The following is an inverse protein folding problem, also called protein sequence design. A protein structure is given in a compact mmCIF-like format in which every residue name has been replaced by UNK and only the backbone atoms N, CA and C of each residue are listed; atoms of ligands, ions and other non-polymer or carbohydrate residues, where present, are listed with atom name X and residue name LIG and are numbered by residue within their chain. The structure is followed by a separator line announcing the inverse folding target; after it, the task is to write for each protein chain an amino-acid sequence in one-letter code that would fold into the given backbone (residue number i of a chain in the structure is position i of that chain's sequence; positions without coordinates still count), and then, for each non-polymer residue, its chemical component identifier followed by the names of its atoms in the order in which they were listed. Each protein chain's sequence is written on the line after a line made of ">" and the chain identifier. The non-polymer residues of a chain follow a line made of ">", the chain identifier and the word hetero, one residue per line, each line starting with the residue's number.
data_IF_290890646549
#
_entry.id   IF_290890646549
#
_cell.length_a   1.000
_cell.length_b   1.000
_cell.length_c   1.000
_cell.angle_alpha   90.00
_cell.angle_beta   90.00
_cell.angle_gamma   90.00
#
_symmetry.space_group_name_H-M   'P 1'
#
loop_
_entity.id
_entity.type
_entity.pdbx_description
1 polymer ?
#
# COMPACT_ATOMS: atom_id res chain seq x y z
N UNK A 1 7.84 -23.36 10.33
CA UNK A 1 8.00 -22.45 11.05
C UNK A 1 9.12 -21.34 10.39
N UNK A 2 10.12 -21.92 9.62
CA UNK A 2 11.08 -21.36 9.53
C UNK A 2 11.00 -20.68 8.29
N UNK A 3 10.03 -21.21 7.46
CA UNK A 3 9.40 -19.98 6.05
C UNK A 3 9.35 -18.25 7.05
N UNK A 4 7.78 -18.74 7.57
CA UNK A 4 7.43 -16.58 8.12
C UNK A 4 9.10 -16.35 9.14
N UNK A 5 10.20 -17.14 9.58
CA UNK A 5 11.23 -16.50 9.82
C UNK A 5 11.82 -16.01 9.05
N UNK A 6 11.92 -16.52 8.38
CA UNK A 6 13.13 -16.13 6.46
C UNK A 6 12.22 -14.76 5.79
N UNK A 7 10.74 -14.91 5.62
CA UNK A 7 10.07 -13.80 5.37
C UNK A 7 9.89 -12.47 6.16
N UNK A 8 9.88 -12.66 7.60
CA UNK A 8 10.37 -11.62 8.64
C UNK A 8 11.52 -10.76 8.44
N UNK A 9 12.44 -11.94 7.97
CA UNK A 9 13.84 -11.47 8.64
C UNK A 9 14.32 -10.59 7.05
N UNK A 10 13.41 -11.33 5.82
CA UNK A 10 13.87 -10.44 4.93
C UNK A 10 13.02 -9.05 4.55
N UNK A 11 11.70 -8.72 4.87
CA UNK A 11 11.18 -7.65 5.00
C UNK A 11 11.56 -6.96 6.05
N UNK A 12 12.36 -7.47 6.98
CA UNK A 12 13.18 -6.08 7.86
C UNK A 12 14.03 -5.85 7.26
N UNK A 13 15.35 -6.40 6.15
CA UNK A 13 16.06 -6.15 5.77
C UNK A 13 15.91 -5.25 4.53
N UNK A 14 14.66 -5.53 4.16
CA UNK A 14 14.23 -4.55 3.18
C UNK A 14 13.79 -3.37 3.64
N UNK A 15 13.11 -3.26 4.86
CA UNK A 15 12.60 -1.69 4.48
C UNK A 15 13.73 -0.69 5.72
N UNK A 16 14.95 -1.80 6.18
CA UNK A 16 15.94 -1.03 7.17
C UNK A 16 16.85 -0.38 5.46
N UNK A 17 16.93 -1.05 4.43
CA UNK A 17 17.43 -0.66 3.08
C UNK A 17 17.13 0.58 2.70
N UNK A 18 15.73 0.27 2.68
CA UNK A 18 14.69 1.15 1.88
C UNK A 18 14.67 3.13 2.38
N UNK A 19 14.56 2.62 3.95
CA UNK A 19 15.05 3.52 5.21
C UNK A 19 16.45 4.34 4.94
N UNK A 20 17.60 3.08 4.56
CA UNK A 20 18.95 4.31 4.71
C UNK A 20 18.98 4.82 3.21
N UNK A 21 18.28 4.59 2.36
CA UNK A 21 18.47 4.71 0.84
C UNK A 21 17.43 6.54 0.83
N UNK A 22 16.33 6.33 1.41
CA UNK A 22 15.81 7.07 1.87
C UNK A 22 16.86 8.21 2.33
N UNK A 23 16.93 8.39 3.27
CA UNK A 23 17.91 9.13 4.25
C UNK A 23 18.68 9.89 3.66
N UNK A 24 19.60 8.84 2.62
CA UNK A 24 20.72 9.52 1.85
C UNK A 24 20.45 10.44 0.94
N UNK A 25 19.35 9.86 0.22
CA UNK A 25 18.51 10.46 -0.79
C UNK A 25 18.39 12.30 -0.25
N UNK A 26 17.61 12.29 0.54
CA UNK A 26 17.05 13.36 1.47
C UNK A 26 17.95 14.60 2.24
N UNK A 27 19.46 13.78 2.75
CA UNK A 27 20.51 14.95 2.55
C UNK A 27 20.97 15.75 1.62
N UNK A 28 20.79 15.01 0.09
CA UNK A 28 21.25 15.42 -0.50
C UNK A 28 20.53 17.05 -1.23
N UNK A 29 21.42 17.82 -1.03
CA UNK A 29 21.38 19.63 -1.56
C UNK A 29 21.12 19.57 -2.29
N UNK A 30 20.01 19.90 -3.10
CA UNK A 30 19.62 21.09 -4.49
C UNK A 30 19.98 22.86 -3.68
N UNK A 31 20.74 23.20 -5.02
CA UNK A 31 21.29 24.65 -4.95
C UNK A 31 20.22 25.55 -5.81
N UNK A 32 19.87 24.83 -6.95
CA UNK A 32 19.32 26.14 -7.67
C UNK A 32 18.14 25.84 -7.64
N UNK A 33 17.31 27.64 -7.30
CA UNK A 33 16.30 27.67 -6.55
C UNK A 33 15.20 27.32 -7.88
N UNK A 34 15.32 27.36 -9.47
CA UNK A 34 14.62 27.34 -10.12
C UNK A 34 14.22 25.67 -10.09
N UNK A 35 15.52 24.54 -9.87
CA UNK A 35 15.07 23.12 -9.71
C UNK A 35 14.25 23.07 -8.76
N UNK A 36 13.79 23.96 -7.20
CA UNK A 36 13.60 23.45 -6.10
C UNK A 36 11.83 23.76 -6.67
N UNK A 37 11.82 24.90 -7.26
CA UNK A 37 10.21 25.62 -7.39
C UNK A 37 9.57 24.83 -8.46
N UNK A 38 10.24 24.32 -9.66
CA UNK A 38 9.88 23.72 -10.56
C UNK A 38 9.20 21.65 -9.55
N UNK A 39 10.07 21.36 -8.61
CA UNK A 39 9.99 20.69 -7.89
C UNK A 39 9.06 20.28 -6.93
N UNK A 40 8.99 21.28 -6.36
CA UNK A 40 7.56 21.45 -5.19
C UNK A 40 6.09 21.62 -5.60
N UNK A 41 5.70 22.39 -7.53
CA UNK A 41 4.88 22.15 -8.34
C UNK A 41 4.56 21.29 -8.44
N UNK A 42 5.46 20.05 -9.07
CA UNK A 42 5.41 19.09 -9.43
C UNK A 42 5.00 18.13 -8.36
N UNK A 43 5.57 18.28 -6.87
CA UNK A 43 4.95 17.52 -5.40
C UNK A 43 3.96 17.63 -5.54
N UNK A 44 3.25 19.26 -5.41
CA UNK A 44 1.90 19.34 -5.22
C UNK A 44 1.07 18.58 -6.36
N UNK A 45 1.30 18.60 -7.34
CA UNK A 45 0.48 18.25 -8.71
C UNK A 45 0.69 16.50 -8.39
N UNK A 46 1.39 15.92 -8.13
CA UNK A 46 1.53 14.11 -7.74
C UNK A 46 1.04 13.78 -6.06
N UNK A 47 0.85 14.78 -5.18
CA UNK A 47 0.01 14.35 -4.22
C UNK A 47 -1.50 14.54 -4.37
N UNK A 48 -1.79 15.90 -5.25
CA UNK A 48 -3.07 15.70 -5.26
C UNK A 48 -4.04 14.90 -6.31
N UNK A 49 -2.80 14.16 -7.01
CA UNK A 49 -3.29 13.12 -7.87
C UNK A 49 -3.70 11.71 -7.45
N UNK A 50 -2.48 11.87 -6.38
CA UNK A 50 -2.35 10.33 -5.61
C UNK A 50 -3.95 10.60 -4.58
N UNK A 51 -4.12 11.47 -3.81
CA UNK A 51 -5.18 11.85 -3.06
C UNK A 51 -6.53 11.17 -3.93
N UNK A 52 -6.82 11.66 -4.82
CA UNK A 52 -7.97 11.21 -5.84
C UNK A 52 -8.02 10.13 -6.11
N UNK A 53 -6.99 9.58 -6.68
CA UNK A 53 -7.06 8.19 -6.99
C UNK A 53 -7.25 7.57 -6.07
N UNK A 54 -6.31 7.53 -5.03
CA UNK A 54 -6.81 6.62 -3.81
C UNK A 54 -8.13 6.66 -3.02
N UNK A 55 -8.75 7.65 -3.11
CA UNK A 55 -10.12 8.12 -2.52
C UNK A 55 -11.07 7.05 -3.48
N UNK A 56 -10.84 7.09 -5.08
CA UNK A 56 -11.18 6.38 -5.89
C UNK A 56 -11.57 4.89 -5.38
N UNK A 57 -10.17 4.39 -5.67
CA UNK A 57 -9.80 3.07 -4.96
C UNK A 57 -10.37 2.69 -3.80
N UNK A 58 -9.90 3.27 -3.05
CA UNK A 58 -10.59 3.00 -1.28
C UNK A 58 -12.39 2.51 -1.72
N UNK A 59 -12.72 2.82 -2.48
CA UNK A 59 -14.36 2.51 -2.98
C UNK A 59 -14.13 0.94 -3.63
N UNK A 60 -13.45 0.68 -4.13
CA UNK A 60 -13.36 0.01 -5.26
C UNK A 60 -12.89 -1.50 -4.08
N UNK A 61 -12.00 -1.18 -3.14
CA UNK A 61 -11.43 -2.31 -2.24
C UNK A 61 -12.46 -2.71 -1.53
N UNK A 62 -13.36 -1.56 -1.05
CA UNK A 62 -14.47 -1.66 -0.07
C UNK A 62 -15.62 -2.37 -0.52
N UNK A 63 -15.75 -2.38 -1.70
CA UNK A 63 -16.61 -2.84 -2.76
C UNK A 63 -16.46 -4.28 -3.07
N UNK A 64 -15.09 -4.56 -3.03
CA UNK A 64 -14.43 -5.82 -3.24
C UNK A 64 -14.40 -6.73 -2.09
N UNK A 65 -14.02 -6.02 -0.80
CA UNK A 65 -14.22 -6.58 0.27
C UNK A 65 -15.45 -6.81 0.92
N UNK A 66 -16.27 -6.07 0.71
CA UNK A 66 -17.72 -6.71 0.90
C UNK A 66 -18.53 -8.11 -0.53
N UNK A 67 -17.78 -8.13 -1.22
CA UNK A 67 -18.38 -9.01 -2.07
C UNK A 67 -17.73 -10.54 -1.48
N UNK A 68 -16.21 -10.31 -1.56
CA UNK A 68 -15.65 -11.22 -0.58
C UNK A 68 -15.73 -11.88 0.89
N UNK A 69 -16.46 -10.94 1.93
CA UNK A 69 -16.90 -11.43 3.11
C UNK A 69 -18.55 -11.59 2.68
N UNK A 70 -19.37 -11.49 2.05
CA UNK A 70 -20.95 -12.08 1.60
C UNK A 70 -21.05 -13.36 0.79
N UNK A 71 -20.04 -13.97 -0.68
CA UNK A 71 -19.50 -14.30 -1.04
C UNK A 71 -18.85 -16.00 -0.72
N UNK A 72 -17.75 -15.55 0.15
CA UNK A 72 -16.78 -16.09 0.20
C UNK A 72 -16.42 -16.78 1.66
N UNK A 73 -16.39 -15.63 2.43
CA UNK A 73 -16.41 -16.21 4.30
C UNK A 73 -17.41 -16.56 4.27
N UNK A 74 -18.64 -15.59 4.50
CA UNK A 74 -20.03 -16.22 4.89
C UNK A 74 -20.98 -17.15 4.16
N UNK A 75 -20.55 -17.21 2.81
CA UNK A 75 -21.25 -18.13 1.82
C UNK A 75 -22.78 -18.17 2.01
N UNK A 76 -23.24 -16.71 1.93
CA UNK A 76 -24.79 -16.36 2.47
C UNK A 76 -25.44 -16.85 1.29
N UNK A 77 -24.80 -18.04 0.41
CA UNK A 77 -26.13 -18.09 -0.84
C UNK A 77 -25.84 -19.31 -0.89
N UNK A 78 -24.46 -20.35 -0.14
CA UNK A 78 -24.69 -21.89 0.28
C UNK A 78 -23.66 -22.42 -1.32
N UNK A 79 -23.11 -21.49 -1.99
CA UNK A 79 -22.39 -21.64 -3.26
C UNK A 79 -21.25 -22.41 -3.26
N UNK A 80 -20.75 -22.16 -2.38
CA UNK A 80 -18.99 -22.94 -2.12
C UNK A 80 -19.46 -24.26 -1.25
N UNK A 81 -20.01 -24.02 0.07
CA UNK A 81 -20.43 -25.49 0.34
C UNK A 81 -19.52 -26.37 1.08
N UNK A 82 -18.71 -25.19 1.75
CA UNK A 82 -17.39 -24.97 2.78
C UNK A 82 -17.22 -23.95 2.86
N UNK A 83 -18.03 -22.95 3.80
CA UNK A 83 -17.50 -21.77 4.61
C UNK A 83 -16.61 -22.32 5.73
N UNK A 84 -15.71 -21.90 5.61
CA UNK A 84 -14.65 -21.89 7.32
C UNK A 84 -15.10 -21.17 8.01
N UNK A 85 -16.14 -20.53 7.89
CA UNK A 85 -16.78 -19.57 9.44
C UNK A 85 -15.84 -18.65 9.61
N UNK A 86 -15.00 -18.04 9.04
CA UNK A 86 -13.48 -17.19 8.92
C UNK A 86 -13.53 -16.46 8.24
N UNK A 87 -13.18 -14.93 8.30
CA UNK A 87 -13.35 -14.01 8.08
C UNK A 87 -11.80 -13.95 7.24
N UNK A 88 -10.90 -14.62 7.48
CA UNK A 88 -9.23 -14.77 7.05
C UNK A 88 -9.23 -14.07 5.53
N UNK A 89 -9.76 -14.44 4.60
CA UNK A 89 -9.80 -14.12 2.86
C UNK A 89 -10.27 -12.96 3.47
N UNK A 90 -11.06 -12.13 3.07
CA UNK A 90 -11.23 -10.78 2.90
C UNK A 90 -10.29 -10.04 4.17
N UNK A 91 -10.56 -10.35 5.18
CA UNK A 91 -9.24 -9.88 6.64
C UNK A 91 -7.89 -9.52 5.66
N UNK A 92 -7.35 -10.50 4.89
CA UNK A 92 -6.37 -10.63 4.07
C UNK A 92 -6.27 -9.34 2.94
N UNK A 93 -7.17 -9.91 2.74
CA UNK A 93 -7.05 -9.17 1.37
C UNK A 93 -7.44 -7.38 1.67
N UNK A 94 -7.71 -7.25 2.66
CA UNK A 94 -7.60 -5.77 3.02
C UNK A 94 -6.72 -5.18 3.88
N UNK A 95 -6.01 -6.17 4.49
CA UNK A 95 -4.18 -5.74 4.61
C UNK A 95 -3.47 -5.42 3.58
N UNK A 96 -3.77 -6.36 2.81
CA UNK A 96 -2.96 -6.34 1.57
C UNK A 96 -3.04 -5.24 0.83
N UNK A 97 -4.18 -4.90 0.47
CA UNK A 97 -4.54 -3.66 -0.26
C UNK A 97 -4.08 -2.49 0.83
N UNK A 98 -4.41 -2.24 1.90
CA UNK A 98 -3.97 -1.29 2.77
C UNK A 98 -2.19 -1.34 2.27
N UNK A 99 -1.18 -2.16 2.82
CA UNK A 99 0.11 -2.31 2.74
C UNK A 99 0.50 -1.64 1.33
N UNK A 100 -0.36 -2.22 0.48
CA UNK A 100 0.19 -2.11 -1.04
C UNK A 100 -0.34 -0.41 -1.60
N UNK A 101 -1.04 0.09 -1.03
CA UNK A 101 -1.42 1.79 -1.04
C UNK A 101 -0.11 2.34 0.50
N UNK A 102 0.70 1.88 1.38
CA UNK A 102 1.28 2.39 1.72
C UNK A 102 2.56 2.51 1.36
N UNK A 103 2.67 1.66 0.48
CA UNK A 103 3.96 1.31 -0.47
C UNK A 103 3.86 2.80 -2.05
N UNK A 104 2.84 2.74 -2.24
CA UNK A 104 2.72 3.79 -3.50
C UNK A 104 2.40 5.00 -2.72
N UNK A 105 2.28 5.61 -1.75
CA UNK A 105 2.10 6.69 -0.89
C UNK A 105 3.51 6.77 -0.80
N UNK A 106 4.54 5.98 -0.02
CA UNK A 106 5.89 6.06 0.44
C UNK A 106 6.59 6.37 -0.46
N UNK A 107 6.58 5.18 -2.17
CA UNK A 107 7.13 5.57 -3.23
C UNK A 107 7.28 7.13 -3.91
N UNK A 108 5.87 7.76 -3.89
CA UNK A 108 5.94 8.83 -4.78
C UNK A 108 6.19 9.85 -4.16
N UNK A 109 6.05 9.34 -2.56
CA UNK A 109 6.67 11.32 -1.69
C UNK A 109 8.01 11.22 -1.76
N UNK A 110 8.71 10.23 -2.26
CA UNK A 110 10.11 9.89 -1.98
C UNK A 110 10.79 10.16 -3.16
N UNK A 111 9.96 10.14 -4.38
CA UNK A 111 10.22 10.32 -5.51
C UNK A 111 10.21 11.81 -5.92
N UNK A 112 9.38 12.54 -5.60
CA UNK A 112 8.78 13.64 -5.77
C UNK A 112 8.69 14.51 -4.45
#
# INVERSE_FOLDING_TARGET
>A
MSEIVYGIIAASIALVSASLLFLRVQRSKVENKDVIEIGNLIKEGAMAFLKREYSILALFVLTVFIILILFIDLDVFGIIGKSQGNINMSISYLVGAFGSALAGFIGMSTAV
#
